data_IF_479765882264
#
_entry.id   IF_479765882264
#
_cell.length_a   1.000
_cell.length_b   1.000
_cell.length_c   1.000
_cell.angle_alpha   90.00
_cell.angle_beta   90.00
_cell.angle_gamma   90.00
#
_symmetry.space_group_name_H-M   'P 1'
#
loop_
_entity.id
_entity.type
_entity.pdbx_description
1 polymer ?
#
# COMPACT_ATOMS: atom_id res chain seq x y z
N UNK A 1 17.33 3.56 -13.96
CA UNK A 1 18.18 2.82 -12.82
C UNK A 1 19.59 2.40 -13.52
N UNK A 2 20.64 3.18 -13.03
CA UNK A 2 21.67 2.46 -13.97
C UNK A 2 21.66 1.18 -13.32
N UNK A 3 22.45 0.54 -14.01
CA UNK A 3 22.69 -1.19 -13.71
C UNK A 3 23.26 -1.48 -12.34
N UNK A 4 24.93 -1.01 -12.53
CA UNK A 4 25.46 -1.02 -11.45
C UNK A 4 24.55 -0.68 -9.88
N UNK A 5 23.88 0.09 -9.74
CA UNK A 5 22.61 -0.06 -8.27
C UNK A 5 22.07 -1.17 -8.15
N UNK A 6 21.53 -1.76 -9.18
CA UNK A 6 21.17 -3.11 -8.94
C UNK A 6 21.96 -4.41 -8.62
N UNK A 7 23.70 -4.24 -8.34
CA UNK A 7 24.80 -5.13 -8.01
C UNK A 7 24.96 -4.98 -6.69
N UNK A 8 24.65 -5.42 -5.44
CA UNK A 8 25.69 -5.21 -4.25
C UNK A 8 27.15 -5.14 -4.78
N UNK A 9 27.48 -3.89 -3.21
CA UNK A 9 29.12 -3.58 -3.51
C UNK A 9 29.73 -4.89 -3.37
N UNK A 10 31.12 -4.72 -4.02
CA UNK A 10 32.12 -6.00 -4.19
C UNK A 10 32.33 -6.77 -2.89
N UNK A 11 31.92 -5.68 -1.67
CA UNK A 11 32.47 -6.44 -0.12
C UNK A 11 31.45 -5.81 0.62
N UNK A 12 30.90 -6.13 1.70
CA UNK A 12 30.37 -5.09 3.10
C UNK A 12 30.84 -4.14 3.45
N UNK A 13 32.58 -4.01 3.64
CA UNK A 13 33.12 -3.23 3.63
C UNK A 13 33.06 -2.08 2.90
N UNK A 14 33.02 -2.09 1.59
CA UNK A 14 32.91 -0.85 0.56
C UNK A 14 31.57 0.02 0.16
N UNK A 15 30.55 -0.19 1.15
CA UNK A 15 29.63 0.36 1.53
C UNK A 15 30.15 1.59 1.70
N UNK A 16 29.48 2.98 1.22
CA UNK A 16 29.56 4.19 1.94
C UNK A 16 29.21 4.36 3.71
N UNK A 17 30.47 4.89 4.39
CA UNK A 17 29.85 5.52 5.40
C UNK A 17 28.84 6.16 5.76
N UNK A 18 27.50 5.80 6.57
CA UNK A 18 26.43 6.49 6.65
C UNK A 18 26.23 8.06 6.68
N UNK A 19 26.99 8.38 7.17
CA UNK A 19 27.65 10.11 7.29
C UNK A 19 27.68 10.62 6.26
N UNK A 20 28.73 9.83 5.76
CA UNK A 20 29.35 10.25 4.17
C UNK A 20 28.01 10.42 2.93
N UNK A 21 27.20 8.85 3.37
CA UNK A 21 25.89 8.71 2.85
C UNK A 21 25.17 9.90 2.47
N UNK A 22 24.69 10.90 3.87
CA UNK A 22 23.87 11.56 3.76
C UNK A 22 24.87 12.87 3.63
N UNK A 23 26.11 12.88 3.56
CA UNK A 23 26.78 14.20 3.33
C UNK A 23 26.48 14.46 1.99
N UNK A 24 26.61 13.38 0.88
CA UNK A 24 26.69 12.81 -0.71
C UNK A 24 25.22 13.38 -1.00
N UNK A 25 23.82 13.30 -0.47
CA UNK A 25 22.35 13.68 -0.17
C UNK A 25 22.23 14.93 0.02
N UNK A 26 23.31 15.88 0.77
CA UNK A 26 22.99 17.07 1.21
C UNK A 26 22.59 18.03 -0.44
N UNK A 27 22.57 17.26 -1.66
CA UNK A 27 22.93 18.25 -2.75
C UNK A 27 21.86 18.30 -2.81
N UNK A 28 20.54 17.28 -2.69
CA UNK A 28 19.44 17.19 -3.08
C UNK A 28 18.54 18.50 -2.41
N UNK A 29 19.00 18.70 -0.84
CA UNK A 29 17.79 19.95 -0.35
C UNK A 29 17.82 20.94 -1.15
N UNK A 30 16.61 21.70 -1.13
CA UNK A 30 15.78 22.74 -1.95
C UNK A 30 15.91 21.85 -3.36
N UNK A 31 16.52 20.95 -4.00
CA UNK A 31 15.86 20.28 -5.14
C UNK A 31 14.66 20.23 -5.49
N UNK A 32 14.08 20.62 -7.03
CA UNK A 32 12.60 20.26 -7.31
C UNK A 32 12.00 18.90 -7.06
N UNK A 33 10.96 18.38 -6.11
CA UNK A 33 10.34 17.30 -6.55
C UNK A 33 8.90 17.34 -6.41
N UNK A 34 8.20 16.91 -7.42
CA UNK A 34 7.16 17.61 -7.62
C UNK A 34 6.03 15.95 -7.56
N UNK A 35 5.11 15.90 -6.28
CA UNK A 35 4.66 15.09 -6.08
C UNK A 35 3.41 14.34 -6.68
N UNK A 36 3.47 13.68 -7.41
CA UNK A 36 2.00 12.92 -8.64
C UNK A 36 1.07 12.43 -7.48
N UNK A 37 1.13 12.34 -6.58
CA UNK A 37 0.01 12.07 -5.68
C UNK A 37 -0.32 10.25 -5.48
N UNK A 38 0.85 9.41 -6.33
CA UNK A 38 0.91 8.27 -6.32
C UNK A 38 1.90 7.57 -5.96
N UNK A 39 2.33 7.01 -4.43
CA UNK A 39 2.77 6.60 -3.67
C UNK A 39 3.81 5.40 -4.23
N UNK A 40 3.58 4.99 -5.22
CA UNK A 40 3.89 3.64 -6.10
C UNK A 40 5.13 5.08 -7.14
N UNK A 41 4.75 6.04 -7.42
CA UNK A 41 5.65 6.13 -8.61
C UNK A 41 6.38 7.86 -7.88
N UNK A 42 6.12 8.60 -6.47
CA UNK A 42 6.74 8.89 -5.94
C UNK A 42 7.81 8.67 -5.59
N UNK A 43 7.79 7.43 -5.18
CA UNK A 43 9.06 6.44 -4.63
C UNK A 43 9.45 5.85 -5.51
N UNK A 44 9.42 5.85 -6.65
CA UNK A 44 9.88 5.11 -7.75
C UNK A 44 10.67 6.64 -8.42
N UNK A 45 9.91 7.70 -8.23
CA UNK A 45 11.35 8.88 -9.00
C UNK A 45 12.23 9.49 -8.25
N UNK A 46 11.89 9.45 -6.57
CA UNK A 46 12.80 9.63 -5.61
C UNK A 46 13.92 8.79 -5.71
N UNK A 47 13.81 7.32 -5.80
CA UNK A 47 14.55 6.30 -6.07
C UNK A 47 15.83 6.72 -6.96
N UNK A 48 14.71 6.88 -8.44
CA UNK A 48 15.74 7.38 -9.33
C UNK A 48 16.30 8.79 -9.43
N UNK A 49 16.35 9.50 -8.58
CA UNK A 49 16.95 10.60 -8.10
C UNK A 49 18.06 10.49 -7.63
N UNK A 50 17.92 9.74 -6.10
CA UNK A 50 18.95 9.45 -5.10
C UNK A 50 19.88 8.80 -5.92
N UNK A 51 19.46 7.60 -6.81
CA UNK A 51 20.12 6.78 -7.59
C UNK A 51 21.47 7.68 -8.43
N UNK A 52 20.78 8.29 -9.10
CA UNK A 52 21.75 9.37 -10.01
C UNK A 52 22.77 10.14 -9.47
N UNK A 53 22.39 10.78 -8.19
CA UNK A 53 23.89 11.26 -7.22
C UNK A 53 24.73 10.21 -6.56
N UNK A 54 23.92 9.13 -6.44
CA UNK A 54 24.92 7.70 -5.37
C UNK A 54 25.83 6.51 -6.91
N UNK A 55 25.40 7.31 -8.15
CA UNK A 55 26.16 6.74 -8.69
C UNK A 55 27.42 7.05 -9.56
N UNK A 56 27.62 8.52 -9.42
CA UNK A 56 28.13 9.51 -10.08
C UNK A 56 29.46 10.58 -9.11
N UNK A 57 29.27 9.84 -7.31
CA UNK A 57 30.30 10.61 -6.64
C UNK A 57 30.73 9.31 -5.70
N UNK A 58 31.62 8.76 -6.33
CA UNK A 58 32.94 7.67 -5.69
C UNK A 58 31.58 6.50 -5.58
N UNK A 59 31.15 5.74 -6.58
CA UNK A 59 30.42 4.88 -5.94
C UNK A 59 31.33 3.70 -4.95
N UNK A 60 30.64 3.15 -4.43
CA UNK A 60 31.70 1.48 -4.45
C UNK A 60 31.42 0.57 -5.57
N UNK A 61 32.47 -0.44 -5.46
CA UNK A 61 32.90 -1.21 -6.78
C UNK A 61 31.48 -2.26 -6.51
N UNK A 62 31.01 -2.18 -8.03
CA UNK A 62 29.84 -3.42 -8.17
C UNK A 62 30.41 -5.14 -7.57
N UNK A 63 30.01 -5.65 -6.99
CA UNK A 63 30.31 -7.45 -6.90
C UNK A 63 30.10 -7.50 -8.39
N UNK A 64 30.86 -8.68 -9.06
CA UNK A 64 30.77 -9.43 -10.46
C UNK A 64 29.34 -10.31 -10.26
N UNK A 65 28.96 -10.62 -11.11
CA UNK A 65 27.81 -11.57 -11.14
C UNK A 65 28.24 -13.00 -10.98
N UNK A 66 29.04 -13.85 -10.04
CA UNK A 66 28.88 -14.86 -8.98
C UNK A 66 29.60 -14.71 -8.24
N UNK A 67 30.00 -13.61 -7.81
CA UNK A 67 30.84 -13.53 -6.16
C UNK A 67 29.65 -13.63 -5.16
N UNK A 68 28.47 -13.31 -5.96
CA UNK A 68 27.14 -13.43 -4.78
C UNK A 68 26.11 -13.61 -4.68
N UNK A 69 25.14 -14.01 -3.45
CA UNK A 69 23.58 -14.80 -4.11
C UNK A 69 22.46 -14.17 -3.51
N UNK A 70 21.65 -13.72 -3.59
CA UNK A 70 20.44 -12.72 -2.95
C UNK A 70 19.62 -14.18 -2.16
N UNK A 71 19.55 -13.91 -1.24
CA UNK A 71 18.84 -14.82 -0.61
C UNK A 71 17.77 -15.12 -0.70
N UNK A 72 16.90 -13.89 -0.37
CA UNK A 72 15.21 -14.27 -0.43
C UNK A 72 14.70 -14.37 -2.02
N UNK A 73 13.66 -15.14 -1.76
CA UNK A 73 13.47 -15.58 -3.30
C UNK A 73 12.70 -14.61 -4.17
N UNK A 74 13.16 -14.57 -5.30
CA UNK A 74 12.94 -13.27 -6.15
C UNK A 74 13.05 -12.04 -5.64
N UNK A 75 14.21 -11.93 -4.46
CA UNK A 75 14.36 -10.63 -3.90
C UNK A 75 13.35 -10.02 -3.62
N UNK A 76 12.23 -10.44 -2.88
CA UNK A 76 11.29 -10.04 -2.00
C UNK A 76 12.10 -8.97 -0.82
N UNK A 77 11.92 -7.92 -0.14
CA UNK A 77 12.08 -7.30 0.44
C UNK A 77 13.56 -7.24 0.63
N UNK A 78 14.45 -7.17 -0.46
CA UNK A 78 15.70 -6.60 -0.70
C UNK A 78 15.76 -4.97 -1.13
N UNK A 79 16.31 -4.38 -0.76
CA UNK A 79 16.09 -2.80 -1.28
C UNK A 79 16.17 -2.87 -2.97
N UNK A 80 16.29 -2.14 -3.58
CA UNK A 80 16.30 -1.87 -5.25
C UNK A 80 18.03 -1.41 -5.38
N UNK A 81 18.30 -0.34 -4.25
CA UNK A 81 19.66 0.44 -4.55
C UNK A 81 20.89 -0.52 -3.82
N UNK A 82 21.26 -1.73 -4.58
CA UNK A 82 22.09 -2.84 -3.91
C UNK A 82 23.26 -2.43 -3.69
N UNK A 83 23.71 -1.41 -4.40
CA UNK A 83 25.00 -1.16 -4.30
C UNK A 83 25.25 -0.32 -3.07
N UNK A 84 24.43 0.45 -2.62
CA UNK A 84 24.21 1.24 -1.42
C UNK A 84 23.57 0.88 -0.63
N UNK A 85 23.07 -0.48 -0.91
CA UNK A 85 22.35 -1.26 0.22
C UNK A 85 21.48 0.02 1.17
N UNK A 86 20.08 0.43 0.42
CA UNK A 86 19.47 1.12 1.02
C UNK A 86 18.19 1.06 0.17
N UNK A 87 17.05 1.46 1.43
CA UNK A 87 15.83 1.96 0.73
C UNK A 87 15.50 3.35 0.98
N UNK A 88 14.48 3.74 0.30
CA UNK A 88 14.24 5.36 0.29
C UNK A 88 12.81 5.29 -0.09
N UNK A 89 12.52 6.55 0.83
CA UNK A 89 10.93 6.45 1.23
C UNK A 89 10.72 8.13 1.13
N UNK A 90 9.30 8.57 0.31
CA UNK A 90 9.34 10.12 0.73
C UNK A 90 8.49 10.21 1.49
N UNK A 91 8.95 11.20 2.09
CA UNK A 91 7.81 11.65 3.24
C UNK A 91 7.39 13.18 3.04
N UNK A 92 6.05 13.47 3.26
CA UNK A 92 5.52 14.53 3.00
C UNK A 92 4.90 15.36 4.11
N UNK A 93 3.67 15.08 4.08
CA UNK A 93 2.86 15.61 5.01
C UNK A 93 1.94 14.94 6.28
N UNK A 94 1.57 15.46 7.82
CA UNK A 94 0.86 15.16 8.68
C UNK A 94 1.33 14.72 9.92
N UNK A 95 0.54 14.35 10.84
CA UNK A 95 1.32 14.85 12.36
C UNK A 95 2.17 13.72 12.85
N UNK A 96 2.58 12.30 11.51
CA UNK A 96 3.11 10.98 12.03
C UNK A 96 3.67 11.29 10.49
N UNK A 97 4.64 10.20 10.10
CA UNK A 97 5.10 9.59 9.40
C UNK A 97 4.99 7.89 9.66
N UNK A 98 4.09 7.07 8.88
CA UNK A 98 4.23 5.56 8.89
C UNK A 98 5.04 4.89 7.70
N UNK A 99 6.13 4.32 8.03
CA UNK A 99 7.05 3.64 8.16
C UNK A 99 6.72 2.38 7.26
N UNK A 100 6.43 1.75 6.53
CA UNK A 100 6.41 0.51 5.64
C UNK A 100 7.69 -0.09 5.06
N UNK A 101 7.78 -1.28 5.73
CA UNK A 101 8.90 -2.39 5.02
C UNK A 101 8.26 -3.36 4.59
N UNK A 102 8.36 -3.63 3.50
CA UNK A 102 7.76 -5.07 3.03
C UNK A 102 8.76 -6.11 3.15
N UNK A 103 7.79 -7.56 3.11
CA UNK A 103 8.96 -9.01 3.47
C UNK A 103 10.31 -9.20 3.94
N UNK A 104 10.28 -8.00 5.28
CA UNK A 104 10.94 -8.31 6.12
C UNK A 104 11.48 -7.65 7.61
N UNK A 105 11.32 -8.05 8.31
CA UNK A 105 11.78 -7.15 9.86
C UNK A 105 13.13 -6.40 9.91
N UNK A 106 12.86 -5.14 9.54
CA UNK A 106 14.39 -4.21 9.39
C UNK A 106 15.21 -4.76 10.65
N UNK A 107 15.01 -4.98 11.33
CA UNK A 107 15.75 -5.21 12.88
C UNK A 107 16.12 -6.76 13.07
N UNK A 108 16.25 -7.10 12.35
CA UNK A 108 16.34 -8.97 12.45
C UNK A 108 17.76 -9.02 11.33
N UNK A 109 18.28 -10.44 12.11
CA UNK A 109 19.97 -10.19 11.48
C UNK A 109 19.23 -11.75 10.27
N UNK A 110 18.10 -11.28 9.93
CA UNK A 110 18.35 -11.94 8.49
C UNK A 110 19.08 -11.92 6.96
N UNK A 111 19.86 -12.62 6.73
CA UNK A 111 20.71 -12.69 5.46
C UNK A 111 19.86 -12.28 4.18
N UNK A 112 20.07 -11.21 3.94
CA UNK A 112 19.39 -11.10 2.16
C UNK A 112 20.53 -11.05 0.97
N UNK A 113 21.98 -11.03 1.35
CA UNK A 113 22.86 -11.50 0.58
C UNK A 113 23.77 -12.28 1.27
N UNK A 114 24.55 -13.11 0.60
CA UNK A 114 25.87 -13.99 1.06
C UNK A 114 26.42 -13.17 -0.62
N UNK A 115 27.74 -13.45 0.35
CA UNK A 115 29.26 -13.01 -0.49
C UNK A 115 29.97 -14.51 -0.57
N UNK A 116 30.31 -15.11 -1.55
CA UNK A 116 31.43 -16.10 -2.06
C UNK A 116 32.63 -16.08 -0.95
N UNK A 117 33.18 -15.10 -0.49
CA UNK A 117 34.22 -14.99 0.75
C UNK A 117 33.48 -15.39 1.85
N UNK A 118 32.35 -15.34 1.95
CA UNK A 118 31.69 -16.32 3.45
C UNK A 118 30.66 -14.88 4.10
N UNK A 119 31.12 -13.42 3.31
CA UNK A 119 30.21 -12.60 4.21
C UNK A 119 28.74 -12.47 3.84
N UNK A 120 28.13 -11.66 4.66
CA UNK A 120 26.74 -11.63 4.42
C UNK A 120 26.01 -10.13 5.03
N UNK A 121 25.27 -9.45 4.06
CA UNK A 121 24.35 -8.58 4.60
C UNK A 121 22.95 -8.99 4.99
N UNK A 122 22.69 -8.12 6.29
CA UNK A 122 21.64 -8.73 6.91
C UNK A 122 20.76 -7.60 6.86
N UNK A 123 19.17 -8.08 7.18
CA UNK A 123 18.14 -6.84 7.16
C UNK A 123 18.36 -5.62 7.78
N UNK A 124 19.26 -6.09 9.10
CA UNK A 124 19.78 -5.03 10.16
C UNK A 124 20.59 -4.04 9.15
N UNK A 125 21.33 -4.26 8.18
CA UNK A 125 22.37 -3.18 7.95
C UNK A 125 21.59 -2.35 6.83
N UNK A 126 20.02 -2.47 6.31
CA UNK A 126 19.67 -1.84 5.80
C UNK A 126 19.58 -0.24 5.64
N UNK A 127 20.10 0.60 5.20
CA UNK A 127 20.36 1.82 5.40
C UNK A 127 18.43 2.62 4.76
N UNK A 128 17.96 3.36 5.64
CA UNK A 128 16.51 4.21 5.42
C UNK A 128 17.07 5.24 5.16
N UNK A 129 16.83 5.77 3.70
CA UNK A 129 16.94 7.12 2.95
C UNK A 129 15.20 7.51 3.02
N UNK A 130 14.88 8.93 4.06
CA UNK A 130 13.81 9.38 4.32
C UNK A 130 13.95 10.85 3.53
N UNK A 131 13.58 11.26 2.35
CA UNK A 131 12.96 12.68 1.84
C UNK A 131 12.21 13.08 2.50
N UNK A 132 12.35 14.20 3.15
CA UNK A 132 10.88 15.25 3.80
C UNK A 132 10.94 16.29 2.20
N UNK A 133 9.80 15.99 2.02
CA UNK A 133 9.04 17.15 0.35
C UNK A 133 7.71 17.45 1.08
N UNK A 134 8.21 19.14 1.15
CA UNK A 134 7.42 20.20 0.61
C UNK A 134 6.50 20.13 0.10
N UNK A 135 5.05 20.19 0.16
CA UNK A 135 3.71 19.73 -1.23
C UNK A 135 3.39 21.08 -1.98
N UNK A 136 3.65 22.16 -0.84
CA UNK A 136 3.09 23.65 -1.59
C UNK A 136 4.55 23.74 -2.39
N UNK A 137 5.46 23.58 -2.00
CA UNK A 137 6.97 24.53 -2.19
C UNK A 137 7.23 23.09 -3.73
N UNK A 138 7.04 22.42 -3.80
CA UNK A 138 6.98 20.82 -4.46
C UNK A 138 9.29 20.79 -4.36
N UNK A 139 9.90 20.95 -3.13
CA UNK A 139 11.04 20.93 -3.15
C UNK A 139 11.48 19.55 -2.08
N UNK A 140 12.57 19.38 -2.11
CA UNK A 140 13.00 18.31 -0.92
C UNK A 140 13.55 18.96 0.31
N UNK A 141 12.80 19.70 1.01
CA UNK A 141 13.40 20.06 2.45
C UNK A 141 13.84 19.45 3.44
N UNK A 142 14.41 18.07 3.84
CA UNK A 142 15.28 17.27 4.38
C UNK A 142 15.42 16.30 4.08
N UNK A 143 16.65 15.37 4.55
CA UNK A 143 16.90 14.12 4.11
C UNK A 143 17.56 13.19 5.46
N UNK A 144 17.10 12.16 5.85
CA UNK A 144 17.86 11.58 7.00
C UNK A 144 18.00 9.86 5.98
N UNK A 145 19.18 9.52 6.66
CA UNK A 145 19.69 8.51 6.77
C UNK A 145 19.69 7.47 8.42
N UNK A 146 18.84 6.31 8.15
CA UNK A 146 18.78 5.85 9.42
C UNK A 146 19.20 4.59 9.29
N UNK A 147 19.81 3.94 10.52
CA UNK A 147 19.84 2.53 10.68
C UNK A 147 17.87 1.74 10.82
N UNK A 148 18.02 0.35 11.54
CA UNK A 148 17.04 -0.29 11.28
C UNK A 148 17.19 0.10 13.48
N UNK A 149 18.15 -0.47 13.90
CA UNK A 149 18.92 -0.19 15.13
C UNK A 149 17.89 1.10 16.17
N UNK A 150 18.60 2.18 15.42
CA UNK A 150 18.15 3.69 15.57
C UNK A 150 16.22 3.86 15.81
N UNK A 151 16.25 3.09 14.42
CA UNK A 151 14.96 3.69 14.27
C UNK A 151 14.46 2.74 15.83
N UNK A 152 14.32 1.67 15.79
CA UNK A 152 13.51 1.25 17.19
C UNK A 152 14.61 1.59 18.54
N UNK A 153 15.67 2.02 18.97
CA UNK A 153 15.36 2.27 19.80
C UNK A 153 14.94 3.73 20.35
N UNK A 154 15.04 4.75 18.89
CA UNK A 154 13.98 6.11 19.30
C UNK A 154 12.34 6.49 18.47
N UNK A 155 12.11 5.20 18.09
CA UNK A 155 10.54 5.30 17.91
C UNK A 155 9.98 3.46 18.42
N UNK A 156 10.47 2.27 18.88
CA UNK A 156 10.24 1.15 19.08
C UNK A 156 10.31 0.20 18.19
N UNK A 157 10.22 -0.87 18.45
CA UNK A 157 10.25 -2.20 17.89
C UNK A 157 8.90 -2.07 16.76
N UNK A 158 9.56 -2.64 15.74
CA UNK A 158 8.91 -2.98 14.21
C UNK A 158 7.59 -3.53 14.78
N UNK A 159 6.44 -3.22 14.00
CA UNK A 159 5.55 -4.27 14.32
C UNK A 159 5.16 -5.52 13.93
N UNK A 160 4.53 -6.42 14.39
CA UNK A 160 4.05 -7.47 13.84
C UNK A 160 3.97 -7.86 12.44
N UNK A 161 4.75 -8.62 11.45
CA UNK A 161 4.43 -8.88 9.93
C UNK A 161 3.03 -9.05 10.12
N UNK A 162 2.14 -8.42 9.55
CA UNK A 162 0.83 -8.92 8.97
C UNK A 162 0.79 -9.32 7.98
N UNK A 163 0.44 -10.47 7.34
CA UNK A 163 0.49 -11.08 6.01
C UNK A 163 -0.78 -10.13 5.14
N UNK A 164 -0.65 -9.71 3.88
CA UNK A 164 -1.59 -9.14 3.33
C UNK A 164 -1.63 -10.28 1.85
N UNK A 165 -3.21 -10.52 1.78
CA UNK A 165 -3.72 -11.31 0.43
C UNK A 165 -3.79 -9.79 -0.82
N UNK A 166 -3.35 -10.07 -1.85
CA UNK A 166 -3.90 -9.10 -2.65
C UNK A 166 -4.61 -9.93 -4.23
N UNK A 167 -4.95 -9.02 -5.09
CA UNK A 167 -5.42 -9.45 -6.26
C UNK A 167 -4.60 -8.79 -7.60
N UNK A 168 -4.77 -9.54 -8.83
CA UNK A 168 -4.34 -8.41 -9.57
C UNK A 168 -5.23 -8.53 -10.84
N UNK A 169 -5.68 -7.37 -11.86
CA UNK A 169 -6.78 -7.41 -12.86
C UNK A 169 -5.13 -6.62 -14.06
N UNK A 170 -5.28 -7.65 -15.03
CA UNK A 170 -4.69 -7.15 -16.16
C UNK A 170 -5.24 -5.86 -16.57
N UNK A 171 -4.70 -4.80 -17.68
CA UNK A 171 -5.48 -3.86 -18.27
C UNK A 171 -6.24 -4.09 -19.34
N UNK A 172 -5.98 -5.06 -20.11
CA UNK A 172 -7.01 -5.88 -21.05
C UNK A 172 -8.68 -6.06 -20.51
N UNK A 173 -8.14 -6.62 -19.21
CA UNK A 173 -9.46 -7.45 -18.33
C UNK A 173 -10.11 -6.38 -18.03
N UNK A 174 -9.43 -4.69 -17.11
CA UNK A 174 -10.49 -3.83 -16.60
C UNK A 174 -10.89 -3.09 -18.04
N UNK A 175 -10.50 -2.90 -19.04
CA UNK A 175 -10.77 -2.54 -20.13
C UNK A 175 -11.91 -2.81 -20.66
N UNK A 176 -11.78 -3.95 -21.03
CA UNK A 176 -13.29 -5.07 -21.37
C UNK A 176 -14.11 -4.98 -20.01
N UNK A 177 -14.25 -4.36 -19.09
CA UNK A 177 -15.06 -4.73 -18.26
C UNK A 177 -16.15 -3.17 -17.87
N UNK A 178 -15.18 -1.97 -18.07
CA UNK A 178 -15.48 -0.39 -18.67
C UNK A 178 -16.20 -0.26 -19.74
N UNK A 179 -15.79 -1.49 -20.49
CA UNK A 179 -16.90 -1.58 -22.22
C UNK A 179 -18.39 -1.84 -21.67
N UNK A 180 -18.28 -3.01 -21.08
CA UNK A 180 -19.84 -3.19 -20.49
C UNK A 180 -20.62 -2.19 -20.52
N UNK A 181 -21.50 -2.25 -20.79
CA UNK A 181 -23.24 -1.73 -20.67
C UNK A 181 -23.43 -0.88 -18.79
N UNK A 182 -22.86 0.20 -18.80
CA UNK A 182 -22.92 1.11 -17.12
C UNK A 182 -21.45 0.81 -16.86
N UNK A 183 -20.45 0.19 -17.10
CA UNK A 183 -18.97 -0.23 -16.93
C UNK A 183 -18.80 -1.01 -15.78
N UNK A 184 -19.91 -1.93 -15.49
CA UNK A 184 -20.24 -2.79 -14.26
C UNK A 184 -20.67 -4.16 -14.24
N UNK A 185 -19.21 -4.68 -14.14
CA UNK A 185 -19.18 -6.41 -13.88
C UNK A 185 -20.00 -6.63 -13.33
N UNK A 186 -20.98 -7.57 -12.73
CA UNK A 186 -21.93 -8.21 -11.83
C UNK A 186 -22.22 -9.09 -11.91
N UNK A 187 -22.19 -10.03 -10.82
CA UNK A 187 -22.72 -11.40 -10.15
C UNK A 187 -23.75 -11.75 -9.40
N UNK A 188 -24.55 -12.17 -9.76
CA UNK A 188 -25.66 -12.16 -8.49
C UNK A 188 -25.31 -13.46 -7.77
N UNK A 189 -25.80 -13.57 -6.58
CA UNK A 189 -25.74 -14.36 -5.37
C UNK A 189 -26.55 -15.77 -6.08
N UNK A 190 -25.92 -17.03 -5.41
CA UNK A 190 -26.59 -18.23 -6.01
C UNK A 190 -27.57 -18.54 -5.23
N UNK A 191 -27.67 -17.54 -3.80
CA UNK A 191 -29.03 -18.12 -2.99
C UNK A 191 -29.00 -16.19 -2.50
N UNK A 192 -30.13 -15.84 -3.04
CA UNK A 192 -30.77 -14.34 -2.73
C UNK A 192 -30.70 -13.88 -0.78
N UNK A 193 -29.47 -13.15 -0.75
CA UNK A 193 -29.98 -12.71 0.44
C UNK A 193 -30.21 -11.17 0.90
N UNK A 194 -30.88 -11.72 1.84
CA UNK A 194 -31.74 -9.61 1.68
C UNK A 194 -33.00 -9.46 1.79
N UNK A 195 -33.12 -8.28 1.57
CA UNK A 195 -34.75 -8.20 1.35
C UNK A 195 -34.51 -6.73 0.64
N UNK A 196 -35.19 -5.96 -0.78
CA UNK A 196 -35.03 -4.63 -1.09
C UNK A 196 -35.51 -3.80 0.21
N UNK A 197 -36.48 -3.78 0.55
CA UNK A 197 -37.10 -3.19 1.49
C UNK A 197 -36.39 -2.79 2.68
N UNK A 198 -35.05 -3.26 2.96
CA UNK A 198 -34.60 -3.59 3.97
C UNK A 198 -33.83 -1.76 4.23
N UNK A 199 -33.93 -1.29 3.30
CA UNK A 199 -33.04 0.17 2.84
C UNK A 199 -33.33 1.40 4.05
N UNK A 200 -34.67 0.81 4.18
CA UNK A 200 -35.28 1.73 5.00
C UNK A 200 -35.27 1.51 6.11
N UNK A 201 -34.54 0.21 6.77
CA UNK A 201 -34.35 0.19 8.40
C UNK A 201 -32.66 0.48 8.09
N UNK A 202 -31.83 1.18 7.06
CA UNK A 202 -30.48 1.13 7.63
C UNK A 202 -29.81 2.27 8.60
N UNK A 203 -30.98 3.21 8.59
CA UNK A 203 -30.81 4.19 9.28
C UNK A 203 -30.55 3.79 10.90
N UNK A 204 -30.89 2.67 11.04
CA UNK A 204 -31.00 2.57 12.89
C UNK A 204 -30.16 1.54 12.99
N UNK A 205 -29.27 1.05 11.49
CA UNK A 205 -28.19 0.24 11.85
C UNK A 205 -26.55 1.31 12.01
N UNK A 206 -25.74 0.34 12.66
CA UNK A 206 -24.38 0.98 12.41
C UNK A 206 -23.79 0.52 11.25
N UNK A 207 -22.73 0.88 10.33
CA UNK A 207 -21.87 -0.11 9.78
C UNK A 207 -21.44 -1.52 10.04
N UNK A 208 -20.79 -1.43 11.19
CA UNK A 208 -20.42 -2.35 11.99
C UNK A 208 -21.33 -3.09 12.35
N UNK A 209 -22.47 -3.33 13.05
CA UNK A 209 -23.54 -4.22 13.50
C UNK A 209 -22.90 -5.57 12.33
N UNK A 210 -23.49 -6.59 13.00
CA UNK A 210 -23.35 -7.78 11.98
C UNK A 210 -24.38 -7.87 11.31
N UNK A 211 -24.18 -8.66 10.22
CA UNK A 211 -25.70 -8.58 9.50
C UNK A 211 -26.64 -9.78 9.61
N UNK A 212 -28.18 -8.37 9.59
CA UNK A 212 -29.32 -9.42 9.73
C UNK A 212 -29.99 -9.17 9.00
N UNK A 213 -31.27 -10.19 8.74
CA UNK A 213 -32.33 -10.10 8.07
C UNK A 213 -33.13 -9.11 8.13
N UNK A 214 -33.13 -8.41 8.56
CA UNK A 214 -33.49 -6.37 8.70
C UNK A 214 -32.87 -5.60 8.19
N UNK A 215 -31.73 -5.90 8.01
CA UNK A 215 -30.23 -4.77 7.31
C UNK A 215 -30.20 -5.28 5.89
N UNK A 216 -29.92 -6.91 5.86
CA UNK A 216 -29.26 -6.89 4.53
C UNK A 216 -29.61 -6.89 3.34
N UNK A 217 -28.90 -6.06 2.35
CA UNK A 217 -29.94 -6.03 0.99
C UNK A 217 -29.53 -6.87 -0.20
N UNK A 218 -30.33 -7.38 -1.25
CA UNK A 218 -29.88 -7.95 -2.04
C UNK A 218 -28.71 -7.92 -2.91
N UNK A 219 -27.57 -8.37 -3.08
CA UNK A 219 -26.24 -7.53 -4.08
C UNK A 219 -27.10 -7.13 -5.36
N UNK A 220 -28.21 -7.30 -5.91
CA UNK A 220 -28.84 -6.70 -6.93
C UNK A 220 -29.69 -5.36 -6.30
N UNK A 221 -29.71 -5.21 -5.10
CA UNK A 221 -30.05 -3.88 -5.08
C UNK A 221 -28.93 -2.72 -4.60
N UNK A 222 -28.15 -3.43 -3.81
CA UNK A 222 -26.29 -2.50 -3.93
C UNK A 222 -25.97 -2.70 -5.25
N UNK A 223 -25.93 -3.30 -6.63
CA UNK A 223 -25.79 -3.02 -7.95
C UNK A 223 -26.44 -1.91 -8.09
N UNK A 224 -27.50 -1.89 -8.03
CA UNK A 224 -28.72 -0.22 -8.63
C UNK A 224 -28.33 0.27 -8.15
N UNK A 225 -27.42 0.40 -7.04
CA UNK A 225 -27.32 2.11 -6.00
C UNK A 225 -25.63 2.21 -6.65
N UNK A 226 -25.22 1.02 -7.01
CA UNK A 226 -23.86 1.03 -7.20
C UNK A 226 -23.66 2.07 -8.82
N UNK A 227 -24.64 1.58 -9.54
CA UNK A 227 -24.63 2.10 -11.26
C UNK A 227 -25.51 3.51 -10.67
N UNK A 228 -26.68 3.76 -9.58
CA UNK A 228 -26.83 4.93 -9.94
C UNK A 228 -26.18 6.22 -9.29
N UNK A 229 -25.21 5.74 -8.47
CA UNK A 229 -25.28 6.65 -6.99
C UNK A 229 -23.68 6.44 -6.95
N UNK A 230 -22.89 5.75 -7.27
CA UNK A 230 -21.35 5.60 -7.17
C UNK A 230 -20.85 5.83 -8.58
N UNK A 231 -21.08 4.72 -9.53
CA UNK A 231 -20.10 4.68 -10.55
C UNK A 231 -20.86 6.91 -11.40
N UNK A 232 -19.55 7.73 -11.84
CA UNK A 232 -19.53 8.91 -12.03
C UNK A 232 -19.34 9.68 -10.90
N UNK A 233 -19.27 9.11 -9.61
CA UNK A 233 -18.80 9.96 -8.53
C UNK A 233 -17.35 10.46 -8.55
N UNK A 234 -16.95 11.53 -8.42
CA UNK A 234 -15.59 12.22 -8.19
C UNK A 234 -15.16 11.59 -6.72
N UNK A 235 -13.88 10.89 -6.42
CA UNK A 235 -12.89 10.96 -5.42
C UNK A 235 -11.40 11.45 -5.60
N UNK A 236 -11.72 12.40 -5.10
CA UNK A 236 -10.50 13.63 -4.40
C UNK A 236 -8.97 12.59 -5.15
N UNK A 237 -7.99 12.66 -5.54
CA UNK A 237 -6.38 12.68 -5.49
C UNK A 237 -6.13 13.10 -4.21
N UNK A 238 -5.63 11.66 -4.03
CA UNK A 238 -4.61 11.26 -2.78
C UNK A 238 -4.56 10.11 -2.64
N UNK A 239 -3.61 9.93 -1.06
CA UNK A 239 -3.46 8.19 -0.72
C UNK A 239 -4.38 7.61 -0.99
N UNK A 240 -4.29 6.27 -1.61
CA UNK A 240 -5.29 4.93 -1.62
C UNK A 240 -5.91 5.12 0.13
N UNK A 241 -5.68 5.05 1.13
CA UNK A 241 -6.17 4.72 2.26
C UNK A 241 -7.38 6.03 2.03
N UNK A 242 -7.01 7.02 1.96
CA UNK A 242 -7.82 8.44 2.29
C UNK A 242 -8.92 8.00 1.01
N UNK A 243 -9.06 7.93 -0.56
CA UNK A 243 -9.47 7.27 -1.26
C UNK A 243 -10.78 6.36 -0.94
N UNK A 244 -10.01 5.17 -0.43
CA UNK A 244 -10.46 4.12 0.44
C UNK A 244 -11.78 4.80 1.22
N UNK A 245 -11.55 5.65 2.00
CA UNK A 245 -12.50 6.11 3.21
C UNK A 245 -13.46 6.83 2.59
N UNK A 246 -13.30 7.87 1.26
CA UNK A 246 -14.45 8.40 0.71
C UNK A 246 -15.47 7.12 -0.20
N UNK A 247 -14.74 6.19 -0.72
CA UNK A 247 -15.77 5.66 -1.70
C UNK A 247 -16.33 4.84 -0.49
N UNK A 248 -15.75 4.67 1.03
CA UNK A 248 -16.80 4.21 2.05
C UNK A 248 -17.81 4.86 2.28
N UNK A 249 -17.17 6.12 2.60
CA UNK A 249 -18.01 7.20 2.75
C UNK A 249 -19.58 7.42 1.69
N UNK A 250 -19.16 7.30 0.25
CA UNK A 250 -20.00 7.26 -0.84
C UNK A 250 -21.06 5.94 -0.86
N UNK A 251 -20.63 4.68 -0.06
CA UNK A 251 -21.38 3.81 -0.13
C UNK A 251 -22.46 4.33 1.86
N UNK A 252 -21.61 4.25 2.53
CA UNK A 252 -22.35 4.74 3.94
C UNK A 252 -23.80 5.42 3.58
N UNK A 253 -23.87 6.77 2.50
CA UNK A 253 -24.34 8.14 2.40
C UNK A 253 -25.56 7.38 1.40
N UNK A 254 -25.23 6.76 0.46
CA UNK A 254 -25.62 5.83 -0.76
C UNK A 254 -27.03 5.20 0.17
N UNK A 255 -26.32 4.04 0.98
CA UNK A 255 -27.34 3.46 1.71
C UNK A 255 -28.28 3.85 2.61
N UNK A 256 -28.03 4.67 3.10
CA UNK A 256 -29.02 6.05 4.39
C UNK A 256 -28.58 5.14 5.10
N UNK A 257 -27.66 5.07 6.14
CA UNK A 257 -26.70 4.92 7.29
C UNK A 257 -26.74 6.29 8.32
N UNK A 258 -26.75 5.96 9.13
CA UNK A 258 -26.05 7.44 10.18
C UNK A 258 -24.73 7.84 10.49
N UNK A 259 -24.56 8.57 10.15
CA UNK A 259 -22.74 9.17 10.63
C UNK A 259 -23.12 9.50 12.19
N UNK A 260 -22.81 8.29 13.05
CA UNK A 260 -22.56 8.70 14.35
C UNK A 260 -21.15 8.46 14.87
N UNK A 261 -20.12 9.74 15.33
CA UNK A 261 -19.24 9.93 15.56
C UNK A 261 -18.08 10.34 14.87
N UNK A 262 -17.15 10.80 15.25
CA UNK A 262 -15.93 10.53 14.50
C UNK A 262 -14.88 9.46 13.86
N UNK A 263 -15.44 9.42 12.39
CA UNK A 263 -14.53 8.63 11.74
C UNK A 263 -15.07 6.95 11.63
N UNK A 264 -14.61 6.76 10.34
CA UNK A 264 -14.33 5.15 9.83
C UNK A 264 -13.82 4.16 10.67
N UNK A 265 -14.12 3.47 11.80
CA UNK A 265 -13.38 2.39 12.13
C UNK A 265 -12.82 1.36 10.86
N UNK A 266 -11.84 1.53 10.69
CA UNK A 266 -11.39 0.45 10.12
C UNK A 266 -11.62 -1.12 10.37
N UNK A 267 -11.65 -2.07 9.44
CA UNK A 267 -12.50 -3.70 9.51
C UNK A 267 -12.54 -3.96 8.69
N UNK A 268 -13.06 -5.48 8.80
CA UNK A 268 -13.09 -6.55 7.69
C UNK A 268 -14.29 -6.96 7.82
N UNK A 269 -15.28 -7.30 7.04
CA UNK A 269 -15.47 -6.31 5.94
C UNK A 269 -15.47 -5.02 6.09
N UNK A 270 -15.29 -3.81 4.89
CA UNK A 270 -15.81 -2.13 5.71
C UNK A 270 -16.93 -1.92 5.84
N UNK A 271 -17.99 -2.37 5.55
CA UNK A 271 -19.46 -2.49 5.40
C UNK A 271 -19.92 -4.07 6.27
N UNK A 272 -19.66 -4.23 7.47
CA UNK A 272 -19.92 -5.26 8.37
C UNK A 272 -21.15 -5.48 7.88
N UNK A 273 -22.57 -4.63 8.45
CA UNK A 273 -24.20 -4.53 8.46
C UNK A 273 -24.30 -5.60 6.82
N UNK A 274 -23.81 -4.94 5.65
CA UNK A 274 -23.73 -5.79 4.11
C UNK A 274 -22.96 -6.73 3.76
N UNK A 275 -21.99 -7.41 4.80
CA UNK A 275 -20.82 -8.38 4.26
C UNK A 275 -20.24 -7.34 3.31
N UNK A 276 -19.85 -6.36 3.11
CA UNK A 276 -19.67 -5.80 1.77
C UNK A 276 -17.70 -5.01 2.08
N UNK A 277 -16.70 -5.43 1.34
CA UNK A 277 -15.62 -4.98 1.32
C UNK A 277 -15.74 -4.41 0.20
N UNK A 278 -15.31 -2.76 0.49
CA UNK A 278 -14.79 -1.90 -0.95
C UNK A 278 -13.63 -1.40 -0.97
N UNK A 279 -13.48 -1.33 -2.11
CA UNK A 279 -11.59 -1.12 -2.58
C UNK A 279 -12.29 -0.08 -3.92
N UNK A 280 -10.83 0.62 -3.85
CA UNK A 280 -10.24 1.39 -4.82
C UNK A 280 -9.43 0.68 -5.64
N UNK A 281 -9.43 0.69 -6.70
CA UNK A 281 -8.41 -0.14 -8.13
C UNK A 281 -7.46 0.89 -8.60
N UNK A 282 -6.49 1.93 -7.59
CA UNK A 282 -5.49 3.17 -8.75
C UNK A 282 -4.16 2.28 -9.20
N UNK A 283 -4.26 0.62 -8.80
CA UNK A 283 -2.87 0.34 -9.14
C UNK A 283 -3.25 -1.12 -9.38
N UNK A 284 -2.24 -1.89 -10.59
CA UNK A 284 -2.67 -3.03 -11.26
C UNK A 284 -2.98 -3.88 -9.82
N UNK A 285 -2.45 -3.99 -8.54
CA UNK A 285 -2.85 -4.51 -7.34
C UNK A 285 -3.96 -4.37 -6.72
N UNK A 286 -5.03 -5.02 -6.21
CA UNK A 286 -5.42 -4.85 -5.26
C UNK A 286 -5.20 -5.35 -3.82
N UNK A 287 -5.55 -4.80 -2.71
CA UNK A 287 -5.22 -5.14 -1.24
C UNK A 287 -6.05 -5.70 -0.69
N UNK A 288 -6.26 -6.93 -0.08
CA UNK A 288 -7.93 -7.95 0.42
C UNK A 288 -7.19 -7.66 1.68
N UNK A 289 -6.13 -7.69 2.12
CA UNK A 289 -5.78 -7.34 3.83
C UNK A 289 -5.85 -8.88 4.35
N UNK A 290 -6.19 -9.53 5.54
CA UNK A 290 -5.51 -10.81 6.23
C UNK A 290 -6.92 -12.17 5.27
N UNK A 291 -7.47 -11.58 5.02
CA UNK A 291 -8.65 -12.46 4.48
C UNK A 291 -8.63 -12.62 2.63
N UNK A 292 -8.57 -14.01 2.62
CA UNK A 292 -8.71 -14.36 0.81
C UNK A 292 -9.94 -15.44 0.83
N UNK A 293 -10.60 -14.88 -0.51
CA UNK A 293 -11.93 -15.48 -1.07
C UNK A 293 -10.77 -17.23 -1.60
N UNK A 294 -9.32 -17.40 -2.03
CA UNK A 294 -8.98 -18.33 -2.31
C UNK A 294 -9.25 -19.41 -1.33
N UNK A 295 -9.24 -19.33 0.12
CA UNK A 295 -9.88 -20.09 1.16
C UNK A 295 -11.02 -20.05 2.04
N UNK A 296 -11.51 -21.14 2.12
CA UNK A 296 -13.02 -21.02 2.68
C UNK A 296 -12.16 -20.63 3.84
N UNK A 297 -12.67 -19.69 5.18
CA UNK A 297 -12.54 -19.18 6.26
C UNK A 297 -13.88 -18.10 6.82
N UNK A 298 -14.37 -18.51 7.64
CA UNK A 298 -15.38 -18.02 8.71
C UNK A 298 -14.47 -16.60 9.00
N UNK A 299 -15.47 -15.61 8.82
CA UNK A 299 -15.24 -13.96 8.98
C UNK A 299 -15.91 -13.81 10.40
N UNK A 300 -14.77 -12.80 11.25
CA UNK A 300 -15.24 -13.01 12.60
C UNK A 300 -16.38 -11.58 12.23
N UNK A 301 -17.93 -11.42 13.29
CA UNK A 301 -18.51 -10.69 13.72
C UNK A 301 -19.65 -10.94 12.11
N UNK A 302 -19.80 -11.30 11.55
CA UNK A 302 -20.45 -11.61 9.84
C UNK A 302 -20.95 -12.50 9.88
N UNK A 303 -21.74 -13.14 11.08
CA UNK A 303 -22.89 -14.51 10.81
C UNK A 303 -23.26 -14.47 9.39
N UNK A 304 -23.16 -16.01 9.09
CA UNK A 304 -23.56 -16.53 7.68
C UNK A 304 -22.82 -15.78 6.34
N UNK A 305 -21.75 -15.08 7.46
CA UNK A 305 -20.68 -15.14 5.71
C UNK A 305 -19.58 -15.64 6.33
N UNK A 306 -18.79 -15.90 5.07
CA UNK A 306 -17.53 -16.82 5.27
C UNK A 306 -16.40 -16.35 3.84
N UNK A 307 -15.67 -16.02 3.68
CA UNK A 307 -14.05 -15.47 2.94
C UNK A 307 -15.15 -15.51 1.30
N UNK A 308 -15.96 -16.90 1.30
CA UNK A 308 -16.79 -17.16 -0.24
C UNK A 308 -17.51 -16.72 -0.52
N UNK A 309 -18.41 -16.13 0.42
CA UNK A 309 -19.82 -15.76 -0.21
C UNK A 309 -19.87 -14.06 0.49
N UNK A 310 -18.76 -13.73 0.99
CA UNK A 310 -18.48 -12.31 1.17
C UNK A 310 -18.57 -11.49 -0.08
N UNK A 311 -19.28 -10.37 -0.29
CA UNK A 311 -19.32 -9.67 -1.03
C UNK A 311 -18.31 -8.65 -1.24
N UNK A 312 -17.96 -7.84 -2.67
CA UNK A 312 -16.50 -6.91 -2.87
C UNK A 312 -17.57 -6.36 -3.75
N UNK A 313 -17.17 -5.14 -3.94
CA UNK A 313 -16.96 -3.86 -5.06
C UNK A 313 -15.61 -3.30 -4.88
N UNK A 314 -14.91 -3.62 -5.78
CA UNK A 314 -13.71 -3.02 -6.86
C UNK A 314 -13.97 -2.12 -7.67
N UNK A 315 -13.54 -0.81 -7.45
CA UNK A 315 -14.12 0.34 -8.33
C UNK A 315 -13.11 0.74 -8.72
N UNK A 316 -13.16 0.88 -10.40
CA UNK A 316 -12.27 0.86 -11.36
C UNK A 316 -12.20 2.94 -10.90
N UNK A 317 -11.11 3.55 -10.87
CA UNK A 317 -11.44 5.42 -10.70
C UNK A 317 -10.13 5.53 -11.97
N UNK A 318 -10.58 6.31 -12.67
CA UNK A 318 -9.68 7.25 -13.74
C UNK A 318 -8.56 7.88 -12.68
N UNK A 319 -7.57 7.73 -12.92
CA UNK A 319 -6.01 8.00 -12.01
C UNK A 319 -5.92 9.58 -12.41
N UNK A 320 -6.51 10.33 -13.34
CA UNK A 320 -6.70 12.04 -13.96
C UNK A 320 -7.84 12.74 -13.50
N UNK A 321 -8.91 11.89 -13.47
CA UNK A 321 -10.25 12.70 -13.02
C UNK A 321 -10.59 12.66 -11.67
N UNK A 322 -10.24 11.28 -11.18
CA UNK A 322 -10.68 10.88 -10.18
C UNK A 322 -11.93 10.31 -10.11
N UNK A 323 -12.80 10.15 -11.44
CA UNK A 323 -13.77 9.51 -11.63
C UNK A 323 -14.36 8.32 -11.37
N UNK A 324 -15.20 7.90 -10.64
CA UNK A 324 -15.00 5.98 -10.76
C UNK A 324 -15.78 5.69 -11.94
N UNK A 325 -15.19 5.50 -12.62
CA UNK A 325 -15.49 4.92 -14.46
C UNK A 325 -16.45 3.55 -14.44
N UNK A 326 -16.65 2.70 -13.20
CA UNK A 326 -16.88 1.57 -13.29
C UNK A 326 -16.81 0.84 -12.07
N UNK A 327 -16.49 -0.80 -11.97
CA UNK A 327 -16.43 -2.03 -11.09
C UNK A 327 -16.83 -3.36 -11.85
N UNK A 328 -15.84 -3.99 -10.12
CA UNK A 328 -16.45 -5.19 -10.03
C UNK A 328 -17.61 -5.73 -8.99
N UNK A 329 -18.79 -6.37 -9.18
CA UNK A 329 -19.76 -6.08 -7.66
C UNK A 329 -19.80 -7.70 -7.76
N UNK A 330 -19.49 -8.30 -6.75
CA UNK A 330 -19.41 -10.08 -6.56
C UNK A 330 -19.35 -10.53 -5.32
N UNK A 331 -19.74 -11.94 -5.17
CA UNK A 331 -19.24 -12.83 -4.32
C UNK A 331 -17.66 -12.80 -4.40
N UNK A 332 -17.31 -13.46 -3.25
CA UNK A 332 -15.66 -14.12 -3.24
C UNK A 332 -14.91 -14.69 -4.09
N UNK A 333 -15.81 -15.73 -4.57
CA UNK A 333 -16.00 -17.05 -5.09
C UNK A 333 -15.82 -16.80 -6.40
N UNK A 334 -16.54 -15.81 -6.88
CA UNK A 334 -16.45 -14.85 -8.49
C UNK A 334 -15.41 -14.18 -8.64
N UNK A 335 -14.16 -14.05 -7.65
CA UNK A 335 -13.14 -12.59 -8.02
C UNK A 335 -12.15 -13.04 -8.98
N UNK A 336 -12.02 -14.63 -8.27
CA UNK A 336 -11.12 -15.48 -9.59
C UNK A 336 -11.13 -15.51 -10.93
N UNK A 337 -12.04 -15.11 -11.41
CA UNK A 337 -12.91 -15.21 -12.74
C UNK A 337 -12.67 -14.07 -13.65
N UNK A 338 -11.79 -13.11 -13.01
CA UNK A 338 -11.22 -11.46 -13.43
C UNK A 338 -10.40 -10.83 -13.07
N UNK A 339 -9.87 -11.27 -11.64
CA UNK A 339 -8.93 -11.03 -10.54
C UNK A 339 -7.80 -12.45 -10.96
N UNK A 340 -6.54 -12.58 -10.62
CA UNK A 340 -5.80 -13.21 -10.42
C UNK A 340 -5.39 -13.38 -8.88
N UNK A 341 -5.08 -14.48 -8.18
CA UNK A 341 -4.71 -14.41 -6.68
C UNK A 341 -3.32 -13.94 -6.70
N UNK A 342 -2.45 -13.54 -6.40
CA UNK A 342 -1.72 -13.21 -6.07
C UNK A 342 -0.85 -14.16 -5.14
N UNK A 343 -0.79 -15.54 -5.71
CA UNK A 343 0.14 -16.51 -5.03
C UNK A 343 1.27 -16.62 -3.73
N UNK A 344 1.92 -15.76 -3.94
CA UNK A 344 3.05 -15.32 -2.81
C UNK A 344 2.34 -14.64 -1.53
N UNK A 345 2.26 -15.28 -0.41
CA UNK A 345 2.00 -14.12 0.70
C UNK A 345 3.10 -12.85 0.73
N UNK A 346 2.91 -11.65 0.93
CA UNK A 346 3.69 -10.91 1.40
C UNK A 346 3.21 -10.40 2.49
N UNK A 347 3.62 -9.60 3.62
CA UNK A 347 3.78 -9.36 4.37
C UNK A 347 4.65 -7.62 5.02
N UNK A 348 4.22 -7.02 5.68
CA UNK A 348 4.55 -5.49 5.85
C UNK A 348 4.52 -5.59 7.40
N UNK A 349 5.62 -4.92 8.17
CA UNK A 349 5.77 -4.15 8.96
C UNK A 349 5.89 -2.86 9.10
N UNK A 350 5.61 -2.25 10.43
CA UNK A 350 4.95 -1.16 10.05
C UNK A 350 5.87 -0.29 11.44
N UNK A 351 6.09 1.12 11.43
CA UNK A 351 6.80 1.67 12.27
C UNK A 351 6.14 3.32 11.81
N UNK A 352 5.66 4.01 12.89
CA UNK A 352 4.97 5.52 13.13
C UNK A 352 6.19 6.30 13.54
N UNK A 353 6.56 7.21 13.09
CA UNK A 353 7.48 8.24 13.23
C UNK A 353 7.00 9.24 13.62
N UNK A 354 7.55 10.46 14.41
CA UNK A 354 6.32 11.76 14.49
C UNK A 354 7.13 12.68 13.52
N UNK A 355 6.38 13.56 12.75
CA UNK A 355 6.25 14.29 11.91
C UNK A 355 7.05 15.64 12.56
N UNK A 356 7.63 15.94 13.91
CA UNK A 356 8.48 16.73 14.57
C UNK A 356 9.81 16.48 14.17
N UNK A 357 9.60 14.69 14.18
CA UNK A 357 11.16 14.47 14.14
C UNK A 357 12.01 14.80 12.26
N UNK A 358 10.96 15.01 11.75
CA UNK A 358 11.23 15.57 10.44
C UNK A 358 11.41 17.13 10.27
N UNK A 359 10.62 17.82 10.95
CA UNK A 359 10.25 19.41 11.38
C UNK A 359 12.04 19.15 11.55
N UNK A 360 13.05 18.85 12.87
CA UNK A 360 14.08 18.98 12.90
C UNK A 360 15.07 19.00 12.24
N UNK A 361 15.04 18.49 11.17
CA UNK A 361 15.94 18.04 10.03
C UNK A 361 15.58 18.93 8.40
N UNK A 362 15.23 20.29 8.94
CA UNK A 362 14.52 20.94 7.70
C UNK A 362 15.79 21.89 7.15
N UNK A 363 16.13 21.79 6.16
CA UNK A 363 17.82 22.11 5.58
C UNK A 363 18.76 21.36 5.69
N UNK A 364 18.52 20.00 6.12
CA UNK A 364 19.76 19.49 6.22
C UNK A 364 19.29 17.93 5.89
N UNK A 365 20.96 17.18 5.29
CA UNK A 365 20.86 16.22 5.07
C UNK A 365 21.43 15.62 6.50
N UNK A 366 21.32 14.56 7.44
CA UNK A 366 21.77 14.30 8.39
C UNK A 366 21.44 12.37 8.63
N UNK A 367 22.42 11.80 9.40
CA UNK A 367 22.45 10.55 9.68
C UNK A 367 22.20 10.56 11.47
N UNK A 368 21.54 9.60 11.83
CA UNK A 368 20.94 9.65 13.02
C UNK A 368 20.70 10.25 14.25
N UNK A 369 19.90 11.51 13.86
CA UNK A 369 20.03 12.69 14.79
C UNK A 369 19.57 12.85 15.87
#
# INVERSE_FOLDING_TARGET
MEEILKRPPASKDQLTSPQDLAKKLQTLINRPFKLSGKPRTDGANLRKLIGSILATDSPPSAATSGDFKIIPPRKKGVPKILLEYIDTYVVSTGTSYNLQVWNRNPDSQSVQIEYDEGTQLNSSEIRFVLAKVDATLNIITGIVVLTPDYIVKKFGQFGRPTVKNQLMISQHSREKILENTGGLLFFDEAEQVGNPDNIRNLSNYSIHDEPTHESLLPISTIRDIVAKQIIGQTISPGATKNRGQVLESLFLKSFGYKMRGSGLIGGYPDIRNQALEVKVQDAQTVDLGLYSPEFLESVPKCGGFNTRNMRYFIAFTNPASGIVEGGVLCTGDKLGRYFTYVSEKSYKCQRTIPMTFFQGINGKSVFNP
#
